data_IF_421211517353
#
_entry.id   IF_421211517353
#
_cell.length_a   1.000
_cell.length_b   1.000
_cell.length_c   1.000
_cell.angle_alpha   90.00
_cell.angle_beta   90.00
_cell.angle_gamma   90.00
#
_symmetry.space_group_name_H-M   'P 1'
#
loop_
_entity.id
_entity.type
_entity.pdbx_description
1 polymer ?
#
# COMPACT_ATOMS: atom_id res chain seq x y z
N UNK A 1 -10.64 -9.70 5.59
CA UNK A 1 -10.95 -8.87 6.90
C UNK A 1 -10.69 -7.04 6.61
N UNK A 2 -11.66 -6.30 7.35
CA UNK A 2 -11.72 -5.07 7.50
C UNK A 2 -10.01 -4.74 8.50
N UNK A 3 -9.72 -3.67 8.33
CA UNK A 3 -9.05 -2.72 9.02
C UNK A 3 -8.89 -1.57 8.67
N UNK A 4 -9.47 -0.52 9.78
CA UNK A 4 -10.32 0.65 9.75
C UNK A 4 -10.30 1.52 10.91
N UNK A 5 -9.98 2.64 10.96
CA UNK A 5 -10.34 3.29 12.67
C UNK A 5 -10.89 3.25 13.58
N UNK A 6 -10.74 3.01 14.63
CA UNK A 6 -11.76 2.67 16.07
C UNK A 6 -13.08 3.50 16.08
N UNK A 7 -12.99 5.18 15.76
CA UNK A 7 -14.01 5.97 15.45
C UNK A 7 -13.43 7.10 14.49
N UNK A 8 -14.14 7.60 13.78
CA UNK A 8 -14.46 8.39 12.77
C UNK A 8 -13.57 8.15 11.73
N UNK A 9 -14.28 8.48 10.51
CA UNK A 9 -14.13 8.25 8.70
C UNK A 9 -13.15 9.25 8.12
N UNK A 10 -12.01 10.03 8.98
CA UNK A 10 -11.58 10.82 8.16
C UNK A 10 -9.97 9.87 7.58
N UNK A 11 -9.77 10.42 6.80
CA UNK A 11 -8.56 9.86 6.17
C UNK A 11 -7.19 10.14 7.00
N UNK A 12 -6.36 9.11 7.63
CA UNK A 12 -5.08 9.47 8.67
C UNK A 12 -5.93 9.10 10.26
N UNK A 13 -7.15 8.89 10.68
CA UNK A 13 -7.46 8.68 11.44
C UNK A 13 -7.07 7.63 12.48
N UNK A 14 -6.18 6.91 12.17
CA UNK A 14 -5.26 5.49 12.69
C UNK A 14 -4.03 5.47 11.66
N UNK A 15 -2.81 4.97 12.77
CA UNK A 15 -1.74 5.25 11.91
C UNK A 15 -1.33 4.39 10.95
N UNK A 16 -1.58 3.02 10.47
CA UNK A 16 -1.99 1.80 9.64
C UNK A 16 -1.09 1.24 10.06
N UNK A 17 -1.24 -0.36 9.80
CA UNK A 17 -0.76 -1.55 9.91
C UNK A 17 0.98 -1.95 9.94
N UNK A 18 1.49 -1.75 10.64
CA UNK A 18 3.36 -1.98 10.33
C UNK A 18 3.52 -3.61 10.27
N UNK A 19 4.47 -4.21 9.09
CA UNK A 19 5.13 -5.18 8.62
C UNK A 19 6.34 -5.05 8.76
N UNK A 20 7.44 -5.38 9.15
CA UNK A 20 8.78 -5.69 9.12
C UNK A 20 9.04 -6.94 9.08
N UNK A 21 8.77 -7.92 9.40
CA UNK A 21 9.21 -8.91 8.58
C UNK A 21 8.95 -10.01 7.03
N UNK A 22 9.20 -10.95 6.78
CA UNK A 22 9.02 -11.77 5.16
C UNK A 22 7.87 -12.64 5.59
N UNK A 23 7.84 -12.49 4.17
CA UNK A 23 6.29 -13.92 4.14
C UNK A 23 5.13 -13.97 4.97
N UNK A 24 4.51 -12.41 4.82
CA UNK A 24 3.35 -12.00 5.45
C UNK A 24 2.15 -12.13 4.14
N UNK A 25 1.27 -12.35 4.15
CA UNK A 25 -0.07 -12.21 3.31
C UNK A 25 -1.36 -11.57 3.82
N UNK A 26 -1.68 -10.48 2.77
CA UNK A 26 -2.87 -10.37 2.84
C UNK A 26 -3.79 -10.22 1.81
N UNK A 27 -4.73 -10.91 2.04
CA UNK A 27 -5.61 -11.58 1.40
C UNK A 27 -6.97 -11.49 1.46
N UNK A 28 -7.69 -10.65 0.30
CA UNK A 28 -8.73 -10.04 0.53
C UNK A 28 -9.63 -8.84 1.78
N UNK A 29 -8.25 -8.14 2.24
CA UNK A 29 -8.45 -7.29 3.03
C UNK A 29 -8.64 -5.85 2.56
N UNK A 30 -9.54 -5.13 3.57
CA UNK A 30 -10.06 -3.91 3.24
C UNK A 30 -9.22 -2.99 4.10
N UNK A 31 -8.70 -1.44 3.14
CA UNK A 31 -8.20 -0.67 4.15
C UNK A 31 -8.41 0.69 4.41
N UNK A 32 -8.63 1.07 5.29
CA UNK A 32 -9.71 2.53 5.27
C UNK A 32 -9.17 3.40 6.32
N UNK A 33 -9.34 4.94 5.93
CA UNK A 33 -9.01 5.18 6.88
C UNK A 33 -7.65 5.86 7.92
N UNK A 34 -6.72 5.36 7.36
CA UNK A 34 -5.18 5.32 7.36
C UNK A 34 -4.42 6.17 7.40
N UNK A 35 -3.54 6.63 8.27
CA UNK A 35 -2.48 7.19 7.80
C UNK A 35 -1.41 6.82 6.48
N UNK A 36 -1.05 5.86 6.62
CA UNK A 36 -0.44 4.96 6.06
C UNK A 36 -0.90 3.52 6.46
N UNK A 37 -1.91 3.59 5.30
CA UNK A 37 -2.71 2.05 5.76
C UNK A 37 -2.30 0.61 5.90
N UNK A 38 -1.17 0.65 5.20
CA UNK A 38 -0.47 -0.66 4.72
C UNK A 38 0.91 -0.44 5.23
N UNK A 39 1.79 -0.75 5.97
CA UNK A 39 3.57 -0.74 5.76
C UNK A 39 4.42 -1.58 5.57
N UNK A 40 4.93 -2.18 4.59
CA UNK A 40 5.76 -3.02 4.06
C UNK A 40 7.30 -2.67 4.60
N UNK A 41 7.61 -2.44 5.40
CA UNK A 41 9.26 -1.77 5.77
C UNK A 41 10.38 -2.51 6.40
N UNK A 42 11.63 -2.12 5.90
CA UNK A 42 12.68 -3.03 6.49
C UNK A 42 13.14 -4.07 5.73
N UNK A 43 14.45 -4.90 5.82
CA UNK A 43 15.02 -5.48 4.85
C UNK A 43 13.96 -7.01 4.98
N UNK A 44 13.26 -7.31 3.79
CA UNK A 44 12.36 -8.44 4.22
C UNK A 44 11.68 -8.74 2.77
N UNK A 45 11.13 -9.95 2.45
CA UNK A 45 10.81 -10.43 1.36
C UNK A 45 9.67 -11.32 1.59
N UNK A 46 9.36 -11.65 0.08
CA UNK A 46 8.06 -13.08 -0.01
C UNK A 46 6.51 -12.43 0.71
N UNK A 47 6.32 -10.83 1.34
CA UNK A 47 5.32 -10.23 1.47
C UNK A 47 4.40 -10.26 0.18
N UNK A 48 3.07 -10.72 0.80
CA UNK A 48 1.90 -10.69 -0.59
C UNK A 48 1.00 -10.17 -0.41
N UNK A 49 0.38 -8.88 -1.20
CA UNK A 49 -0.88 -8.28 -0.82
C UNK A 49 -1.69 -8.45 -2.31
N UNK A 50 -2.85 -9.27 -1.75
CA UNK A 50 -3.25 -10.15 -3.02
C UNK A 50 -4.94 -9.59 -3.01
N UNK A 51 -5.89 -9.09 -4.23
CA UNK A 51 -7.21 -8.94 -4.06
C UNK A 51 -7.52 -8.09 -2.93
N UNK A 52 -6.87 -7.28 -2.53
CA UNK A 52 -7.26 -5.95 -1.17
C UNK A 52 -7.79 -4.97 -2.05
N UNK A 53 -8.14 -3.90 -0.74
CA UNK A 53 -8.78 -2.99 -1.14
C UNK A 53 -8.53 -1.43 -0.45
N UNK A 54 -7.83 -0.68 -1.20
CA UNK A 54 -6.76 0.38 -0.41
C UNK A 54 -7.62 1.87 -0.39
N UNK A 55 -9.00 2.31 0.51
CA UNK A 55 -9.04 3.28 0.01
C UNK A 55 -9.83 4.30 1.26
N UNK A 56 -9.94 5.79 1.09
CA UNK A 56 -10.28 6.63 1.58
C UNK A 56 -9.13 7.13 2.80
N UNK A 57 -7.87 6.61 2.38
CA UNK A 57 -6.31 6.90 3.55
C UNK A 57 -6.13 7.88 3.45
N UNK A 58 -4.93 8.73 3.84
CA UNK A 58 -4.17 9.18 3.81
C UNK A 58 -3.10 9.32 2.52
N UNK A 59 -2.66 7.81 2.87
CA UNK A 59 -2.08 7.41 1.62
C UNK A 59 -1.92 6.09 1.82
N UNK A 60 -1.91 4.83 0.79
CA UNK A 60 -2.62 3.39 0.78
C UNK A 60 -1.56 2.56 1.27
N UNK A 61 -0.67 2.16 0.61
CA UNK A 61 0.34 1.55 0.57
C UNK A 61 1.61 2.14 0.81
N UNK A 62 2.27 1.73 1.71
CA UNK A 62 3.76 1.86 1.61
C UNK A 62 4.68 0.60 1.60
N UNK A 63 5.32 0.63 0.72
CA UNK A 63 6.63 -0.27 0.69
C UNK A 63 8.02 -0.09 0.41
N UNK A 64 8.92 -0.29 1.53
CA UNK A 64 10.00 -0.16 1.39
C UNK A 64 11.58 -0.39 1.82
N UNK A 65 12.05 -0.75 1.74
CA UNK A 65 13.67 -1.61 1.75
C UNK A 65 13.15 -3.62 1.85
N UNK A 66 11.56 -3.64 1.08
CA UNK A 66 11.29 -4.17 0.68
C UNK A 66 11.08 -4.76 -0.36
N UNK A 67 10.91 -6.74 -0.75
CA UNK A 67 10.18 -6.80 -1.63
C UNK A 67 9.27 -8.02 -1.95
N UNK A 68 7.84 -6.91 -2.24
CA UNK A 68 6.58 -7.38 -2.23
C UNK A 68 6.00 -7.77 -3.54
N UNK A 69 5.03 -8.68 -3.31
CA UNK A 69 4.07 -8.98 -4.59
C UNK A 69 2.66 -7.89 -4.34
N UNK A 70 2.00 -7.12 -4.88
CA UNK A 70 0.93 -6.54 -4.87
C UNK A 70 0.07 -7.07 -6.21
N UNK A 71 -0.98 -7.93 -6.55
CA UNK A 71 -1.73 -8.30 -7.12
C UNK A 71 -3.27 -8.27 -7.01
N UNK A 72 -4.29 -7.80 -7.85
CA UNK A 72 -5.24 -8.29 -8.13
C UNK A 72 -5.93 -6.80 -7.35
N UNK A 73 -5.25 -5.87 -6.93
CA UNK A 73 -5.57 -5.02 -5.43
C UNK A 73 -6.55 -3.57 -6.48
N UNK A 74 -7.38 -2.79 -5.51
CA UNK A 74 -8.13 -1.73 -6.07
C UNK A 74 -7.34 -0.93 -5.03
N UNK A 75 -6.78 -0.16 -5.19
CA UNK A 75 -6.06 1.18 -4.64
C UNK A 75 -6.74 2.97 -4.83
N UNK A 76 -7.67 3.17 -4.19
CA UNK A 76 -8.32 4.26 -5.21
C UNK A 76 -9.09 5.43 -3.84
N UNK A 77 -9.02 6.50 -4.21
CA UNK A 77 -9.97 7.32 -3.17
C UNK A 77 -9.04 7.78 -2.05
N UNK A 78 -7.39 7.33 -2.44
CA UNK A 78 -6.95 8.08 -1.27
C UNK A 78 -6.46 9.81 -1.20
N UNK A 79 -5.54 10.27 -0.13
CA UNK A 79 -5.57 11.51 -0.36
C UNK A 79 -4.63 12.17 -1.14
N UNK A 80 -3.58 11.16 -0.73
CA UNK A 80 -2.56 11.19 -1.14
C UNK A 80 -1.82 9.88 -2.27
N UNK A 81 -0.71 9.17 -1.90
CA UNK A 81 -0.12 8.23 -2.86
C UNK A 81 -1.26 7.42 -2.75
N UNK A 82 -1.73 6.61 -3.85
CA UNK A 82 -2.15 5.01 -3.53
C UNK A 82 -1.02 4.10 -3.37
N UNK A 83 0.07 4.00 -3.93
CA UNK A 83 1.26 3.09 -3.13
C UNK A 83 2.83 4.02 -3.18
N UNK A 84 3.47 4.30 -2.35
CA UNK A 84 4.60 4.47 -2.43
C UNK A 84 6.04 3.66 -2.21
N UNK A 85 6.89 3.37 -3.32
CA UNK A 85 7.93 2.44 -3.30
C UNK A 85 9.14 3.35 -2.94
N UNK A 86 10.05 2.69 -1.97
CA UNK A 86 11.21 3.61 -1.50
C UNK A 86 12.48 2.69 -1.14
N UNK A 87 13.64 2.50 -2.25
CA UNK A 87 14.46 1.95 -2.03
C UNK A 87 14.07 0.22 -2.25
N UNK A 88 13.50 -0.08 -3.01
CA UNK A 88 12.92 -1.02 -3.03
C UNK A 88 13.76 -1.83 -4.73
N UNK A 89 14.57 -3.05 -4.26
CA UNK A 89 15.20 -3.30 -6.18
C UNK A 89 13.88 -4.22 -6.41
N UNK A 90 13.24 -4.70 -6.05
CA UNK A 90 12.09 -5.69 -7.00
C UNK A 90 10.71 -5.57 -6.49
N UNK A 91 9.83 -4.58 -6.59
CA UNK A 91 8.06 -4.70 -6.34
C UNK A 91 7.21 -5.33 -7.65
N UNK A 92 6.87 -6.28 -7.17
CA UNK A 92 5.92 -6.92 -8.31
C UNK A 92 4.55 -6.01 -8.59
N UNK A 93 4.10 -5.54 -9.68
CA UNK A 93 2.66 -4.82 -9.53
C UNK A 93 1.90 -5.84 -10.83
N UNK A 94 0.96 -6.51 -10.12
CA UNK A 94 0.12 -7.64 -11.53
C UNK A 94 -1.44 -6.92 -11.13
N UNK A 95 -2.26 -6.68 -12.42
CA UNK A 95 -3.57 -7.13 -12.35
C UNK A 95 -4.03 -5.72 -11.33
N UNK A 96 -2.84 -4.53 -10.69
CA UNK A 96 -4.36 -3.99 -9.83
C UNK A 96 -4.88 -2.93 -10.63
N UNK A 97 -5.61 -2.02 -10.36
CA UNK A 97 -6.35 -0.77 -10.41
C UNK A 97 -6.31 0.35 -9.51
N UNK A 98 -5.57 1.08 -9.72
CA UNK A 98 -4.80 2.43 -8.81
C UNK A 98 -5.59 3.63 -9.93
N UNK A 99 -6.42 3.83 -9.16
CA UNK A 99 -7.45 5.46 -9.55
C UNK A 99 -8.14 6.34 -8.48
N UNK A 100 -8.16 7.50 -9.22
CA UNK A 100 -8.76 8.33 -8.24
C UNK A 100 -8.34 8.74 -6.81
N UNK A 101 -6.89 8.42 -7.42
CA UNK A 101 -5.49 9.16 -5.78
C UNK A 101 -5.23 10.08 -6.06
N UNK A 102 -4.54 10.98 -5.71
CA UNK A 102 -4.15 12.34 -5.56
C UNK A 102 -2.77 12.07 -6.65
N UNK A 103 -1.74 10.73 -5.86
CA UNK A 103 -0.90 9.99 -7.22
C UNK A 103 -1.08 8.54 -7.10
N UNK A 104 -0.74 8.42 -7.93
CA UNK A 104 -1.43 6.82 -8.05
C UNK A 104 -0.05 5.85 -7.54
N UNK A 105 1.38 5.53 -8.14
CA UNK A 105 2.85 5.07 -7.44
C UNK A 105 3.49 6.02 -7.93
N UNK A 106 4.61 6.14 -7.03
CA UNK A 106 6.03 6.85 -6.48
C UNK A 106 6.90 6.13 -6.55
N UNK A 107 8.22 5.96 -6.95
CA UNK A 107 8.90 4.87 -7.28
C UNK A 107 10.23 6.12 -6.67
N UNK A 108 10.30 6.54 -5.65
CA UNK A 108 11.73 7.40 -5.22
C UNK A 108 12.76 6.81 -5.66
N UNK A 109 13.32 5.54 -6.18
CA UNK A 109 14.68 5.57 -6.18
C UNK A 109 15.20 5.13 -7.74
N UNK A 110 13.95 5.54 -8.40
CA UNK A 110 14.54 5.14 -10.05
C UNK A 110 13.88 6.29 -11.01
N UNK A 111 15.20 6.56 -11.45
CA UNK A 111 14.94 8.13 -12.72
C UNK A 111 14.24 6.89 -14.04
N UNK A 112 13.55 6.57 -13.77
CA UNK A 112 12.60 5.73 -14.92
C UNK A 112 11.04 5.60 -15.40
N UNK A 113 10.73 5.63 -16.36
CA UNK A 113 9.11 6.48 -16.77
C UNK A 113 7.68 6.03 -16.46
N UNK A 114 6.44 6.34 -15.96
CA UNK A 114 5.54 5.83 -15.38
C UNK A 114 4.87 5.34 -16.71
N UNK A 115 4.60 3.92 -16.61
CA UNK A 115 3.92 2.87 -17.51
C UNK A 115 2.40 3.46 -17.43
#
# INVERSE_FOLDING_TARGET
>A
MLFTSYSGTSPGSWSGVYVYGSNNSFRHCTFEYGNWALRLQGPASGNTVEYCTFRNNYAGLYIRDNNAEVKSCRIHNNQSYGVYCYSNPEVKFQGNRIYDNLFYILFSDYLLPVI
#
